data_IF_173244550296
#
_entry.id   IF_173244550296
#
_cell.length_a   1.000
_cell.length_b   1.000
_cell.length_c   1.000
_cell.angle_alpha   90.00
_cell.angle_beta   90.00
_cell.angle_gamma   90.00
#
_symmetry.space_group_name_H-M   'P 1'
#
loop_
_entity.id
_entity.type
_entity.pdbx_description
1 polymer ?
#
# COMPACT_ATOMS: atom_id res chain seq x y z
N UNK A 1 3.28 24.75 -19.67
CA UNK A 1 2.45 25.05 -19.17
C UNK A 1 2.91 23.60 -17.98
N UNK A 2 3.25 23.18 -17.13
CA UNK A 2 3.55 22.04 -16.41
C UNK A 2 2.68 21.41 -15.75
N UNK A 3 2.35 19.84 -15.76
CA UNK A 3 1.20 18.84 -15.02
C UNK A 3 1.75 18.14 -14.16
N UNK A 4 1.14 17.73 -13.26
CA UNK A 4 1.64 16.53 -12.51
C UNK A 4 0.08 15.85 -12.52
N UNK A 5 0.19 14.89 -12.78
CA UNK A 5 -0.78 13.71 -12.56
C UNK A 5 -1.24 12.93 -11.58
N UNK A 6 -2.42 12.89 -10.46
CA UNK A 6 -2.32 11.95 -9.17
C UNK A 6 -3.59 10.82 -9.60
N UNK A 7 -3.48 9.93 -8.89
CA UNK A 7 -4.34 9.08 -8.76
C UNK A 7 -5.57 8.93 -7.73
N UNK A 8 -6.01 10.44 -7.59
CA UNK A 8 -6.42 10.55 -6.31
C UNK A 8 -7.91 9.76 -6.83
N UNK A 9 -8.46 9.19 -5.54
CA UNK A 9 -9.75 8.83 -5.75
C UNK A 9 -11.15 9.60 -5.09
N UNK A 10 -12.49 9.23 -5.70
CA UNK A 10 -13.20 9.91 -5.06
C UNK A 10 -13.63 9.77 -3.24
N UNK A 11 -13.17 8.10 -2.37
CA UNK A 11 -12.68 8.21 -1.28
C UNK A 11 -11.81 9.37 -0.65
N UNK A 12 -10.66 9.35 -1.22
CA UNK A 12 -9.27 10.23 -0.45
C UNK A 12 -9.89 11.67 -0.75
N UNK A 13 -10.88 12.30 -1.71
CA UNK A 13 -11.59 13.35 -1.86
C UNK A 13 -12.75 13.52 -0.23
N UNK A 14 -13.23 12.56 0.28
CA UNK A 14 -14.07 12.76 0.76
C UNK A 14 -13.77 12.32 2.22
N UNK A 15 -12.38 11.95 2.56
CA UNK A 15 -11.74 11.90 3.33
C UNK A 15 -10.54 12.66 4.16
N UNK A 16 -10.30 13.47 3.16
CA UNK A 16 -9.39 15.13 2.94
C UNK A 16 -10.78 16.09 2.94
N UNK A 17 -11.51 16.37 2.46
CA UNK A 17 -13.28 17.03 3.07
C UNK A 17 -13.64 17.37 4.61
N UNK A 18 -13.82 15.53 4.87
CA UNK A 18 -14.20 15.34 6.42
C UNK A 18 -13.11 15.70 7.78
N UNK A 19 -11.33 15.49 7.45
CA UNK A 19 -10.56 16.14 7.89
C UNK A 19 -10.38 17.79 8.19
N UNK A 20 -10.72 18.78 6.90
CA UNK A 20 -10.47 19.78 6.97
C UNK A 20 -12.07 20.43 8.03
N UNK A 21 -13.13 19.69 7.99
CA UNK A 21 -14.39 20.08 8.57
C UNK A 21 -14.27 19.84 10.33
N UNK A 22 -12.78 19.42 10.57
CA UNK A 22 -12.31 19.12 12.15
C UNK A 22 -13.02 17.89 13.82
N UNK A 23 -14.18 17.30 12.26
CA UNK A 23 -14.73 15.81 13.41
C UNK A 23 -13.77 14.82 12.93
N UNK A 24 -12.93 14.43 11.70
CA UNK A 24 -12.34 13.31 12.23
C UNK A 24 -11.05 13.18 12.21
N UNK A 25 -10.72 12.63 13.82
CA UNK A 25 -9.56 12.25 13.80
C UNK A 25 -8.35 11.97 12.64
N UNK A 26 -7.66 12.77 12.55
CA UNK A 26 -6.40 12.82 12.03
C UNK A 26 -5.22 11.71 12.25
N UNK A 27 -5.61 10.17 11.48
CA UNK A 27 -5.49 9.34 11.31
C UNK A 27 -4.75 8.74 10.28
N UNK A 28 -3.59 9.18 9.69
CA UNK A 28 -3.08 9.22 8.06
C UNK A 28 -2.91 10.04 7.37
N UNK A 29 -1.59 10.74 7.94
CA UNK A 29 -0.85 12.15 7.32
C UNK A 29 -0.40 11.58 5.86
N UNK A 30 -0.83 10.61 4.87
CA UNK A 30 -0.40 10.34 4.08
C UNK A 30 -1.56 9.95 2.80
N UNK A 31 -2.03 11.41 2.71
CA UNK A 31 -2.77 11.38 1.46
C UNK A 31 -2.47 11.95 0.12
N UNK A 32 -2.05 11.52 -1.04
CA UNK A 32 -1.64 12.19 -2.09
C UNK A 32 -1.78 13.86 -2.55
N UNK A 33 -3.13 14.22 -1.69
CA UNK A 33 -3.34 15.45 -2.03
C UNK A 33 -2.76 16.40 -0.79
N UNK A 34 -2.80 15.78 0.33
CA UNK A 34 -2.16 16.67 1.52
C UNK A 34 -0.47 17.21 1.76
N UNK A 35 0.12 16.17 0.91
CA UNK A 35 1.63 16.29 0.77
C UNK A 35 2.13 17.69 0.24
N UNK A 36 1.61 18.22 -1.02
CA UNK A 36 1.96 19.61 -2.17
C UNK A 36 2.73 20.39 -1.08
N UNK A 37 3.21 20.85 -1.49
CA UNK A 37 4.07 22.36 -1.05
C UNK A 37 3.05 23.50 -1.34
N UNK A 38 2.80 24.17 -0.63
CA UNK A 38 2.13 25.36 -1.03
C UNK A 38 1.88 25.64 -1.95
N UNK A 39 3.09 26.32 -2.50
CA UNK A 39 3.35 26.37 -3.66
C UNK A 39 4.14 26.02 -4.65
N UNK A 40 3.19 25.36 -5.40
CA UNK A 40 3.59 24.67 -6.60
C UNK A 40 3.57 25.41 -8.03
N UNK A 41 4.80 25.24 -8.65
CA UNK A 41 5.18 25.89 -10.07
C UNK A 41 4.11 25.17 -11.22
N UNK A 42 3.17 23.59 -10.82
CA UNK A 42 2.90 23.28 -11.63
C UNK A 42 1.27 22.76 -11.47
N UNK A 43 0.43 22.64 -12.37
CA UNK A 43 -0.78 22.63 -12.79
C UNK A 43 -1.40 20.52 -12.22
N UNK A 44 -2.59 20.72 -11.41
CA UNK A 44 -2.57 18.79 -10.77
C UNK A 44 -3.56 18.87 -11.87
N UNK A 45 -3.53 17.47 -12.19
CA UNK A 45 -4.84 16.72 -13.11
C UNK A 45 -4.90 15.48 -11.97
N UNK A 46 -6.26 15.01 -12.00
CA UNK A 46 -6.89 14.02 -11.07
C UNK A 46 -7.83 13.63 -11.84
N UNK A 47 -7.71 12.54 -12.89
CA UNK A 47 -8.43 11.65 -13.49
C UNK A 47 -9.43 10.80 -13.28
N UNK A 48 -8.88 10.73 -12.13
CA UNK A 48 -9.93 9.46 -11.14
C UNK A 48 -10.90 9.82 -9.83
N UNK A 49 -10.97 11.15 -9.53
CA UNK A 49 -10.92 11.63 -8.57
C UNK A 49 -12.44 11.86 -8.55
N UNK A 50 -13.40 11.59 -9.19
CA UNK A 50 -14.97 11.18 -9.27
C UNK A 50 -14.89 9.70 -9.12
N UNK A 51 -14.05 8.72 -9.04
CA UNK A 51 -14.21 7.66 -9.14
C UNK A 51 -14.12 6.54 -8.26
N UNK A 52 -15.06 5.29 -7.77
CA UNK A 52 -14.79 4.49 -6.68
C UNK A 52 -13.88 3.67 -7.11
N UNK A 53 -13.15 2.42 -6.41
CA UNK A 53 -11.98 1.97 -6.21
C UNK A 53 -12.14 0.53 -7.06
N UNK A 54 -13.51 -0.08 -7.60
CA UNK A 54 -14.25 -0.74 -8.21
C UNK A 54 -14.08 -0.65 -9.20
N UNK A 55 -14.57 1.42 -9.53
CA UNK A 55 -14.81 1.23 -11.12
C UNK A 55 -13.22 1.94 -12.02
N UNK A 56 -12.62 2.20 -10.46
CA UNK A 56 -10.70 2.10 -11.17
C UNK A 56 -10.37 1.21 -11.67
N UNK A 57 -11.09 -0.21 -11.16
CA UNK A 57 -10.13 -1.45 -11.27
C UNK A 57 -10.79 -2.20 -12.90
N UNK A 58 -12.09 -1.92 -12.96
CA UNK A 58 -13.02 -1.96 -14.49
C UNK A 58 -11.78 -1.37 -15.48
N UNK A 59 -11.91 0.05 -15.34
CA UNK A 59 -11.39 0.62 -15.98
C UNK A 59 -9.89 0.49 -16.69
N UNK A 60 -9.14 -0.40 -15.82
CA UNK A 60 -8.04 -0.74 -15.48
C UNK A 60 -7.80 -2.06 -16.13
N UNK A 61 -8.50 -2.77 -16.19
CA UNK A 61 -9.36 -4.19 -17.04
C UNK A 61 -9.33 -3.81 -18.89
N UNK A 62 -10.00 -2.97 -19.10
CA UNK A 62 -10.34 -2.45 -20.16
C UNK A 62 -9.05 -1.48 -20.84
N UNK A 63 -7.88 -0.88 -20.04
CA UNK A 63 -6.81 -0.68 -20.47
C UNK A 63 -5.84 -1.56 -20.52
N UNK A 64 -6.00 -3.34 -20.20
CA UNK A 64 -5.30 -3.81 -20.77
C UNK A 64 -4.28 -4.02 -19.43
N UNK A 65 -4.38 -3.59 -18.47
CA UNK A 65 -3.50 -3.64 -16.86
C UNK A 65 -3.86 -5.02 -16.65
N UNK A 66 -3.01 -6.25 -16.39
CA UNK A 66 -2.67 -7.28 -15.14
C UNK A 66 -3.89 -7.18 -14.33
N UNK A 67 -4.44 -8.52 -14.00
CA UNK A 67 -5.75 -8.51 -13.00
C UNK A 67 -5.36 -8.93 -11.38
N UNK A 68 -3.76 -9.47 -11.65
CA UNK A 68 -3.18 -9.55 -10.49
C UNK A 68 -2.75 -8.07 -9.81
N UNK A 69 -2.54 -7.17 -10.45
CA UNK A 69 -1.78 -6.09 -10.38
C UNK A 69 -3.41 -4.97 -9.74
N UNK A 70 -4.12 -4.86 -10.43
CA UNK A 70 -5.68 -4.13 -9.86
C UNK A 70 -5.96 -4.50 -8.84
N UNK A 71 -5.96 -6.21 -8.39
CA UNK A 71 -6.67 -6.78 -7.21
C UNK A 71 -5.61 -6.88 -6.43
N UNK A 72 -4.42 -6.73 -6.24
CA UNK A 72 -3.57 -6.74 -5.31
C UNK A 72 -4.32 -5.89 -4.08
N UNK A 73 -3.73 -6.52 -3.21
CA UNK A 73 -3.93 -6.05 -1.51
C UNK A 73 -3.50 -4.58 -1.62
N UNK A 74 -3.79 -4.09 -1.00
CA UNK A 74 -3.69 -2.57 0.03
C UNK A 74 -2.04 -2.39 0.23
N UNK A 75 -0.91 -1.83 -0.03
CA UNK A 75 -0.04 -1.83 0.74
C UNK A 75 0.05 -0.02 1.33
N UNK A 76 0.42 -0.08 2.19
CA UNK A 76 0.71 0.48 3.05
C UNK A 76 1.96 1.84 2.40
N UNK A 77 1.57 3.28 2.74
CA UNK A 77 2.55 4.43 2.08
C UNK A 77 3.76 4.10 2.42
N UNK A 78 4.18 4.21 3.95
CA UNK A 78 5.40 3.61 4.15
C UNK A 78 6.00 2.18 4.12
N UNK A 79 5.35 1.60 3.25
CA UNK A 79 6.02 0.22 2.75
C UNK A 79 6.57 -0.62 4.08
N UNK A 80 7.69 -1.12 4.09
CA UNK A 80 7.99 -1.72 4.55
C UNK A 80 8.47 -1.42 6.05
N UNK A 81 8.66 0.01 6.45
CA UNK A 81 9.12 0.22 7.25
C UNK A 81 8.16 0.66 8.68
N UNK A 82 6.90 0.07 8.24
CA UNK A 82 5.93 0.06 9.41
C UNK A 82 5.91 -1.69 9.55
N UNK A 83 6.44 -2.40 8.54
CA UNK A 83 6.51 -4.22 9.14
C UNK A 83 7.82 -4.46 9.45
N UNK A 84 8.68 -3.71 9.71
CA UNK A 84 9.87 -3.72 10.75
C UNK A 84 9.49 -3.22 12.06
N UNK A 85 9.34 -4.07 12.88
CA UNK A 85 8.99 -3.30 14.35
C UNK A 85 10.77 -2.85 14.85
N UNK A 86 10.80 -1.73 15.12
CA UNK A 86 11.77 -1.19 15.88
C UNK A 86 13.00 -0.26 14.51
N UNK A 87 13.99 -0.49 14.84
CA UNK A 87 15.18 0.22 13.84
C UNK A 87 14.87 -0.67 12.61
N UNK A 88 14.67 0.30 11.49
CA UNK A 88 14.56 -0.03 10.08
C UNK A 88 15.99 -0.45 9.37
N UNK A 89 16.50 -1.75 9.66
CA UNK A 89 17.96 -1.85 9.04
C UNK A 89 18.12 -2.62 7.62
N UNK A 90 18.59 -2.86 6.69
CA UNK A 90 18.54 -3.10 5.51
C UNK A 90 18.58 -4.95 5.26
N UNK A 91 19.01 -5.39 6.61
CA UNK A 91 19.33 -6.90 6.54
C UNK A 91 17.68 -7.52 7.06
N UNK A 92 16.78 -6.37 7.98
CA UNK A 92 15.34 -6.92 8.06
C UNK A 92 14.57 -6.82 7.09
N UNK A 93 14.97 -5.65 6.58
CA UNK A 93 14.11 -5.67 5.10
C UNK A 93 14.28 -6.70 4.55
N UNK A 94 15.37 -6.85 4.01
CA UNK A 94 15.99 -8.20 3.19
C UNK A 94 15.22 -9.27 3.74
N UNK A 95 14.92 -9.82 4.53
CA UNK A 95 14.43 -11.36 5.37
C UNK A 95 13.11 -10.93 5.19
N UNK A 96 12.55 -10.10 5.50
CA UNK A 96 11.38 -9.26 5.45
C UNK A 96 10.67 -9.62 4.21
N UNK A 97 11.44 -9.09 2.89
CA UNK A 97 11.04 -9.31 1.68
C UNK A 97 11.03 -10.49 1.24
N UNK A 98 11.69 -11.76 1.45
CA UNK A 98 11.59 -13.18 1.41
C UNK A 98 10.52 -13.71 2.23
N UNK A 99 10.32 -13.78 3.57
CA UNK A 99 9.03 -14.09 4.01
C UNK A 99 8.05 -13.52 3.12
N UNK A 100 7.51 -12.39 3.19
CA UNK A 100 6.44 -11.61 2.22
C UNK A 100 6.01 -12.55 1.05
N UNK A 101 7.29 -12.44 -0.12
CA UNK A 101 6.87 -13.10 -0.95
C UNK A 101 7.01 -14.80 -1.13
N UNK A 102 7.16 -15.44 -0.13
CA UNK A 102 7.39 -16.93 0.10
C UNK A 102 5.22 -17.34 0.94
N UNK A 103 5.15 -16.02 1.42
CA UNK A 103 3.98 -16.02 2.50
C UNK A 103 2.59 -15.86 0.90
N UNK A 104 3.07 -14.70 0.34
CA UNK A 104 1.84 -14.50 -0.78
C UNK A 104 1.70 -15.41 -2.03
N UNK A 105 3.16 -16.29 -2.19
CA UNK A 105 2.88 -16.85 -3.12
C UNK A 105 2.36 -18.06 -2.78
N UNK A 106 2.29 -18.63 -1.31
CA UNK A 106 1.45 -20.26 -0.89
C UNK A 106 0.12 -19.65 -0.46
N UNK A 107 -0.32 -18.29 0.19
CA UNK A 107 -1.68 -17.81 -0.05
C UNK A 107 -2.56 -18.09 -1.57
N UNK A 108 -1.88 -17.33 -2.57
CA UNK A 108 -2.17 -17.47 -3.95
C UNK A 108 -2.31 -19.11 -4.26
N UNK A 109 -1.34 -19.87 -4.27
CA UNK A 109 -1.44 -21.52 -4.43
C UNK A 109 -2.76 -21.88 -3.89
N UNK A 110 -2.87 -21.69 -2.66
CA UNK A 110 -3.94 -22.48 -1.72
C UNK A 110 -5.53 -21.33 -1.74
N UNK A 111 -5.68 -20.55 -3.35
CA UNK A 111 -6.77 -19.96 -3.31
C UNK A 111 -7.74 -19.02 -2.16
N UNK A 112 -6.51 -18.73 -0.98
CA UNK A 112 -6.94 -17.95 0.01
C UNK A 112 -6.61 -16.60 -0.45
N UNK A 113 -5.40 -16.11 -1.07
CA UNK A 113 -5.57 -14.30 -1.43
C UNK A 113 -6.43 -13.66 -1.69
N UNK A 114 -7.74 -14.06 -2.60
CA UNK A 114 -9.03 -13.28 -2.51
C UNK A 114 -9.85 -13.29 -1.26
N UNK A 115 -9.96 -14.63 -0.38
CA UNK A 115 -10.45 -14.79 0.50
C UNK A 115 -10.29 -13.63 2.01
N UNK A 116 -9.05 -12.79 2.09
CA UNK A 116 -8.78 -11.98 3.42
C UNK A 116 -8.56 -10.62 2.09
N UNK A 117 -8.97 -9.35 3.23
CA UNK A 117 -8.49 -8.35 2.73
C UNK A 117 -6.98 -7.71 3.24
N UNK A 118 -6.12 -8.12 3.68
CA UNK A 118 -4.75 -7.93 3.47
C UNK A 118 -4.45 -9.03 3.81
N UNK A 119 -3.19 -9.21 3.58
CA UNK A 119 -2.29 -10.34 3.96
C UNK A 119 -0.68 -9.86 3.96
N UNK A 120 0.10 -9.96 5.13
CA UNK A 120 1.45 -9.61 5.14
C UNK A 120 2.35 -10.65 6.16
N UNK A 121 3.47 -9.87 6.35
CA UNK A 121 4.48 -10.62 7.16
C UNK A 121 5.12 -9.20 8.00
N UNK A 122 5.53 -9.48 9.18
CA UNK A 122 5.71 -7.79 10.13
C UNK A 122 7.23 -8.63 10.91
N UNK A 123 8.40 -8.27 10.57
CA UNK A 123 10.03 -8.68 11.25
C UNK A 123 9.74 -7.97 12.80
N UNK A 124 10.08 -9.05 13.93
CA UNK A 124 10.12 -8.63 14.92
C UNK A 124 12.02 -9.28 15.68
N UNK A 125 12.49 -7.92 16.46
CA UNK A 125 13.47 -8.21 16.36
C UNK A 125 13.90 -9.06 17.92
N UNK A 126 13.22 -10.07 18.08
CA UNK A 126 13.53 -10.90 18.91
C UNK A 126 14.05 -11.98 18.40
N UNK A 127 14.89 -12.60 19.80
CA UNK A 127 15.61 -14.61 19.27
C UNK A 127 14.82 -15.33 19.44
N UNK A 128 14.15 -16.04 18.90
CA UNK A 128 13.58 -17.29 19.49
C UNK A 128 14.90 -18.53 19.48
N UNK A 129 14.45 -19.49 20.22
CA UNK A 129 15.87 -20.92 20.32
C UNK A 129 15.72 -21.60 18.62
N UNK A 130 16.85 -21.22 17.91
CA UNK A 130 16.87 -21.28 16.52
C UNK A 130 16.64 -23.10 16.27
N UNK A 131 15.98 -23.53 15.41
CA UNK A 131 15.86 -24.93 14.87
C UNK A 131 17.04 -25.53 14.81
N UNK A 132 17.50 -26.66 15.15
CA UNK A 132 19.03 -27.20 15.27
C UNK A 132 18.80 -27.93 13.53
N UNK A 133 19.58 -27.39 12.55
CA UNK A 133 19.43 -28.50 11.11
C UNK A 133 20.44 -29.02 11.45
N UNK A 134 20.25 -30.47 11.00
CA UNK A 134 20.60 -31.22 10.91
C UNK A 134 21.60 -31.29 9.53
N UNK A 135 22.70 -30.95 9.38
CA UNK A 135 23.48 -30.41 8.49
C UNK A 135 24.38 -32.45 7.95
N UNK A 136 23.31 -32.84 6.66
CA UNK A 136 24.32 -34.47 6.51
C UNK A 136 24.88 -33.84 5.57
#
# INVERSE_FOLDING_TARGET
>A
MKWLAQGTIYPDVIESAASATGKAHVIKSHHNVGGLPKEMKMGLVEPLKELFKDEVRKIGLELGLPYDMLYRHPFPGPGLGVRVLGEVKKEYCDLLRRADAIFIEELRKADLYDKVSQAFTVFLPVRSVGVMGRWS
#
